data_IF_690549927215
#
_entry.id   IF_690549927215
#
_cell.length_a   1.000
_cell.length_b   1.000
_cell.length_c   1.000
_cell.angle_alpha   90.00
_cell.angle_beta   90.00
_cell.angle_gamma   90.00
#
_symmetry.space_group_name_H-M   'P 1'
#
loop_
_entity.id
_entity.type
_entity.pdbx_description
1 polymer ?
#
# COMPACT_ATOMS: atom_id res chain seq x y z
N UNK A 1 -0.35 16.28 -3.56
CA UNK A 1 0.12 15.03 -3.93
C UNK A 1 -0.89 13.79 -4.66
N UNK A 2 -1.73 13.94 -3.81
CA UNK A 2 -3.33 12.97 -3.83
C UNK A 2 -4.04 13.58 -5.16
N UNK A 3 -4.14 15.23 -4.86
CA UNK A 3 -5.20 15.54 -6.01
C UNK A 3 -4.80 15.58 -7.24
N UNK A 4 -3.38 15.32 -7.89
CA UNK A 4 -3.10 15.49 -9.01
C UNK A 4 -2.91 14.05 -9.91
N UNK A 5 -2.66 12.88 -8.49
CA UNK A 5 -2.78 11.74 -9.06
C UNK A 5 -4.41 11.13 -9.99
N UNK A 6 -5.02 11.61 -9.01
CA UNK A 6 -6.64 11.34 -9.16
C UNK A 6 -7.01 12.04 -10.53
N UNK A 7 -6.80 12.77 -11.06
CA UNK A 7 -6.78 13.88 -12.33
C UNK A 7 -6.30 13.52 -13.38
N UNK A 8 -5.25 13.24 -12.90
CA UNK A 8 -4.88 12.16 -14.42
C UNK A 8 -5.20 11.02 -14.50
N UNK A 9 -5.72 10.04 -13.42
CA UNK A 9 -5.99 8.76 -13.71
C UNK A 9 -7.61 8.86 -14.23
N UNK A 10 -8.59 9.97 -14.10
CA UNK A 10 -9.85 9.96 -14.89
C UNK A 10 -10.09 10.12 -16.07
N UNK A 11 -8.56 11.04 -16.31
CA UNK A 11 -8.87 12.12 -17.68
C UNK A 11 -8.14 10.90 -18.96
N UNK A 12 -6.87 9.94 -18.59
CA UNK A 12 -6.02 9.10 -19.05
C UNK A 12 -7.16 7.50 -18.90
N UNK A 13 -7.81 7.00 -18.06
CA UNK A 13 -8.68 5.86 -17.93
C UNK A 13 -7.63 4.84 -17.85
N UNK A 14 -6.30 5.14 -17.03
CA UNK A 14 -5.19 4.64 -16.98
C UNK A 14 -4.68 4.35 -15.27
N UNK A 15 -4.67 2.76 -14.76
CA UNK A 15 -4.05 2.59 -13.29
C UNK A 15 -3.32 3.88 -12.76
N UNK A 16 -2.91 4.23 -11.98
CA UNK A 16 -2.20 5.00 -10.92
C UNK A 16 -1.42 4.00 -10.56
N UNK A 17 -0.11 4.26 -10.03
CA UNK A 17 1.43 3.64 -9.41
C UNK A 17 1.30 4.41 -8.25
N UNK A 18 1.84 3.82 -6.72
CA UNK A 18 2.36 4.12 -6.14
C UNK A 18 3.26 3.48 -5.20
N UNK A 19 4.33 3.81 -4.38
CA UNK A 19 5.43 3.87 -4.02
C UNK A 19 5.61 3.57 -2.41
N UNK A 20 5.49 2.71 -1.64
CA UNK A 20 5.57 2.70 -0.02
C UNK A 20 6.50 2.41 0.38
N UNK A 21 7.45 2.42 1.91
CA UNK A 21 7.97 1.65 1.91
C UNK A 21 7.24 0.96 3.19
N UNK A 22 7.89 0.10 4.15
CA UNK A 22 7.12 -0.55 5.21
C UNK A 22 6.92 0.05 7.01
N UNK A 23 6.13 -0.27 6.78
CA UNK A 23 5.61 0.63 8.40
C UNK A 23 4.60 2.28 8.05
N UNK A 24 5.13 3.10 8.52
CA UNK A 24 4.56 4.34 8.61
C UNK A 24 4.01 5.13 6.99
N UNK A 25 5.13 4.26 6.08
CA UNK A 25 4.97 5.27 4.63
C UNK A 25 3.57 4.24 4.29
N UNK A 26 2.76 3.05 4.63
CA UNK A 26 2.34 2.27 3.98
C UNK A 26 0.64 2.53 4.31
N UNK A 27 1.17 2.77 6.02
CA UNK A 27 -0.24 3.50 6.86
C UNK A 27 -0.77 4.80 6.55
N UNK A 28 0.03 5.71 5.91
CA UNK A 28 0.05 7.08 5.42
C UNK A 28 -0.83 6.96 4.52
N UNK A 29 -1.33 5.70 2.93
CA UNK A 29 -1.95 5.68 2.80
C UNK A 29 -3.56 5.07 2.38
N UNK A 30 -3.27 4.73 3.58
CA UNK A 30 -4.79 4.41 3.88
C UNK A 30 -5.90 5.12 3.57
N UNK A 31 -5.79 6.70 3.45
CA UNK A 31 -7.14 7.86 2.76
C UNK A 31 -7.47 7.08 1.77
N UNK A 32 -5.55 7.87 0.64
CA UNK A 32 -6.07 7.41 -0.67
C UNK A 32 -6.29 6.59 -0.72
N UNK A 33 -6.35 5.14 -0.79
CA UNK A 33 -7.07 3.83 -0.71
C UNK A 33 -8.56 3.74 -0.61
N UNK A 34 -8.69 4.27 0.49
CA UNK A 34 -10.20 4.19 0.79
C UNK A 34 -10.77 5.48 -0.30
N UNK A 35 -10.53 5.83 -0.36
CA UNK A 35 -10.81 7.49 -1.73
C UNK A 35 -10.96 6.85 -2.88
N UNK A 36 -9.87 6.11 -3.11
CA UNK A 36 -10.05 5.49 -4.79
C UNK A 36 -11.00 4.23 -4.72
N UNK A 37 -10.84 3.61 -3.61
CA UNK A 37 -11.96 2.20 -3.56
C UNK A 37 -13.47 2.94 -3.57
N UNK A 38 -13.55 4.11 -3.00
CA UNK A 38 -15.15 4.89 -3.11
C UNK A 38 -14.89 5.47 -4.67
N UNK A 39 -14.09 5.65 -5.66
CA UNK A 39 -14.53 5.95 -6.67
C UNK A 39 -14.24 5.37 -7.99
N UNK A 40 -14.07 4.06 -7.56
CA UNK A 40 -13.94 3.21 -8.13
C UNK A 40 -12.25 3.60 -9.07
N UNK A 41 -11.71 4.07 -9.19
CA UNK A 41 -10.67 4.87 -9.42
C UNK A 41 -9.14 3.16 -9.77
N UNK A 42 -8.91 3.04 -10.57
CA UNK A 42 -7.95 2.08 -10.88
C UNK A 42 -6.38 2.01 -9.90
N UNK A 43 -6.45 1.83 -9.10
CA UNK A 43 -4.64 1.81 -8.07
C UNK A 43 -3.90 0.93 -7.89
N UNK A 44 -2.82 1.39 -7.77
CA UNK A 44 -1.75 0.12 -8.06
C UNK A 44 -0.76 0.73 -6.54
N UNK A 45 -0.39 0.05 -5.77
CA UNK A 45 0.21 -0.10 -4.52
C UNK A 45 1.25 -0.62 -4.37
N UNK A 46 2.58 -0.49 -4.79
CA UNK A 46 3.89 -1.51 -4.40
C UNK A 46 4.75 -0.99 -3.11
N UNK A 47 4.16 -1.79 -2.38
CA UNK A 47 5.10 -1.73 -0.60
C UNK A 47 5.87 -2.38 -0.21
N UNK A 48 7.11 -2.24 -0.11
CA UNK A 48 8.51 -2.89 0.46
C UNK A 48 8.16 -3.32 1.79
N UNK A 49 8.06 -4.37 1.43
CA UNK A 49 7.72 -5.45 3.20
C UNK A 49 8.74 -5.72 3.39
N UNK A 50 8.97 -6.05 5.44
CA UNK A 50 10.09 -6.82 5.22
C UNK A 50 9.56 -8.47 5.39
N UNK A 51 10.60 -9.09 5.32
CA UNK A 51 10.91 -10.23 5.44
C UNK A 51 10.41 -11.33 6.54
N UNK A 52 9.46 -12.28 6.01
CA UNK A 52 8.74 -12.84 7.39
C UNK A 52 9.58 -13.02 8.34
N UNK A 53 10.87 -13.59 8.46
CA UNK A 53 11.72 -13.99 9.34
C UNK A 53 12.46 -12.78 10.09
N UNK A 54 11.98 -11.69 10.08
CA UNK A 54 12.68 -10.80 10.27
C UNK A 54 11.60 -10.06 11.13
N UNK A 55 10.08 -10.33 10.83
CA UNK A 55 9.14 -9.88 11.64
C UNK A 55 8.91 -10.90 13.10
N UNK A 56 8.78 -9.66 14.11
CA UNK A 56 8.77 -10.12 15.47
C UNK A 56 7.48 -11.29 15.78
N UNK A 57 7.38 -11.32 14.81
CA UNK A 57 5.76 -12.49 15.33
C UNK A 57 6.80 -14.02 15.91
N UNK A 58 6.11 -14.52 17.18
CA UNK A 58 7.06 -15.60 17.34
C UNK A 58 6.04 -16.77 16.81
N UNK A 59 6.88 -17.26 15.43
CA UNK A 59 7.09 -18.66 14.77
C UNK A 59 6.81 -19.84 16.53
N UNK A 60 5.30 -19.92 15.54
CA UNK A 60 4.73 -21.02 16.83
C UNK A 60 6.24 -22.33 16.63
N UNK A 61 7.49 -22.20 16.13
CA UNK A 61 8.26 -22.81 15.64
C UNK A 61 9.40 -22.91 16.95
N UNK A 62 8.89 -21.88 17.70
CA UNK A 62 9.93 -21.23 18.56
C UNK A 62 9.88 -22.41 19.82
N UNK A 63 9.25 -23.22 20.14
CA UNK A 63 9.11 -24.51 21.07
C UNK A 63 9.82 -25.39 20.86
N UNK A 64 11.21 -25.38 20.06
CA UNK A 64 11.92 -26.34 19.93
C UNK A 64 13.36 -25.80 20.89
N UNK A 65 13.52 -25.50 22.18
CA UNK A 65 14.46 -25.85 23.04
C UNK A 65 14.54 -25.31 24.26
#
# INVERSE_FOLDING_TARGET
METKLKEKQRSTGSASVCFASSGPGVTNLVTAVADDYCDSVPLVIITGQVPLHLKRIPDGSSRKR
#
